data_IF_123913242142
#
_entry.id   IF_123913242142
#
_cell.length_a   1.000
_cell.length_b   1.000
_cell.length_c   1.000
_cell.angle_alpha   90.00
_cell.angle_beta   90.00
_cell.angle_gamma   90.00
#
_symmetry.space_group_name_H-M   'P 1'
#
loop_
_entity.id
_entity.type
_entity.pdbx_description
1 polymer ?
#
# COMPACT_ATOMS: atom_id res chain seq x y z
N UNK A 1 -28.88 -23.68 -9.74
CA UNK A 1 -27.72 -22.79 -8.47
C UNK A 1 -26.65 -22.60 -8.74
N UNK A 2 -26.12 -21.59 -9.08
CA UNK A 2 -24.84 -21.23 -10.13
C UNK A 2 -23.83 -20.94 -8.53
N UNK A 3 -22.59 -21.27 -8.59
CA UNK A 3 -21.33 -20.49 -7.81
C UNK A 3 -21.33 -20.30 -6.77
N UNK A 4 -20.86 -21.48 -5.42
CA UNK A 4 -19.80 -21.03 -4.74
C UNK A 4 -19.90 -19.96 -3.86
N UNK A 5 -20.59 -19.50 -2.67
CA UNK A 5 -20.14 -19.25 -1.58
C UNK A 5 -19.21 -18.69 -0.99
N UNK A 6 -17.91 -19.70 -1.34
CA UNK A 6 -16.80 -19.59 -0.60
C UNK A 6 -15.77 -18.17 -1.53
N UNK A 7 -16.10 -17.95 -2.70
CA UNK A 7 -15.79 -17.26 -3.23
C UNK A 7 -15.62 -15.35 -2.06
N UNK A 8 -17.19 -15.19 -1.59
CA UNK A 8 -17.32 -14.35 -0.42
C UNK A 8 -16.74 -14.24 0.65
N UNK A 9 -15.47 -15.29 1.18
CA UNK A 9 -14.88 -15.47 2.27
C UNK A 9 -13.39 -15.34 2.01
N UNK A 10 -12.81 -14.94 0.63
CA UNK A 10 -11.42 -14.75 0.63
C UNK A 10 -11.27 -13.00 0.29
N UNK A 11 -10.53 -12.38 1.33
CA UNK A 11 -10.25 -10.58 1.26
C UNK A 11 -8.97 -10.75 0.90
N UNK A 12 -9.02 -9.51 0.27
CA UNK A 12 -7.48 -8.98 -0.15
C UNK A 12 -7.03 -8.46 1.14
N UNK A 13 -5.64 -9.14 1.57
CA UNK A 13 -4.49 -9.02 2.34
C UNK A 13 -4.37 -7.34 2.50
N UNK A 14 -3.92 -6.57 3.85
CA UNK A 14 -3.81 -5.20 3.60
C UNK A 14 -2.41 -5.37 3.46
N UNK A 15 -1.46 -4.09 3.43
CA UNK A 15 -0.51 -3.78 3.73
C UNK A 15 0.38 -4.37 5.00
N UNK A 16 -0.47 -4.16 5.97
CA UNK A 16 -0.32 -4.58 7.72
C UNK A 16 -0.54 -5.94 7.68
N UNK A 17 -1.21 -6.35 6.69
CA UNK A 17 -0.82 -8.66 6.93
C UNK A 17 0.09 -8.86 6.26
N UNK A 18 0.20 -7.89 5.25
CA UNK A 18 1.53 -9.04 3.92
C UNK A 18 2.72 -8.21 5.09
N UNK A 19 2.60 -7.29 5.66
CA UNK A 19 4.48 -6.83 6.37
C UNK A 19 5.20 -7.50 5.13
N UNK A 20 6.26 -7.87 6.32
CA UNK A 20 7.40 -8.62 5.92
C UNK A 20 6.96 -9.75 5.10
N UNK A 21 5.74 -10.21 5.15
CA UNK A 21 5.54 -11.81 4.77
C UNK A 21 5.90 -11.81 3.04
N UNK A 22 6.12 -12.76 2.51
CA UNK A 22 6.28 -12.94 1.19
C UNK A 22 7.60 -12.63 0.63
N UNK A 23 8.26 -12.29 1.46
CA UNK A 23 9.71 -11.53 1.40
C UNK A 23 10.63 -13.33 0.65
N UNK A 24 10.86 -13.39 -0.13
CA UNK A 24 11.74 -14.92 -0.50
C UNK A 24 11.04 -15.86 -1.68
N UNK A 25 9.42 -15.87 -1.29
CA UNK A 25 8.80 -16.28 -1.64
C UNK A 25 7.77 -15.79 -2.83
N UNK A 26 8.22 -15.39 -3.38
CA UNK A 26 7.56 -14.29 -4.58
C UNK A 26 8.41 -13.40 -5.19
N UNK A 27 9.57 -13.74 -5.98
CA UNK A 27 10.60 -12.39 -6.44
C UNK A 27 9.83 -11.58 -6.93
N UNK A 28 8.78 -11.86 -8.31
CA UNK A 28 8.32 -10.73 -8.89
C UNK A 28 7.35 -9.66 -8.53
N UNK A 29 6.72 -10.73 -7.21
CA UNK A 29 6.01 -9.59 -6.61
C UNK A 29 7.05 -8.48 -5.71
N UNK A 30 7.45 -9.24 -5.16
CA UNK A 30 9.06 -8.56 -3.91
C UNK A 30 8.97 -7.42 -4.72
N UNK A 31 9.55 -7.69 -6.02
CA UNK A 31 10.07 -6.06 -6.64
C UNK A 31 9.29 -5.59 -7.22
N UNK A 32 7.96 -5.52 -7.10
CA UNK A 32 6.74 -4.95 -7.81
C UNK A 32 6.90 -3.23 -6.89
N UNK A 33 6.36 -1.90 -7.58
CA UNK A 33 6.28 -1.20 -6.85
C UNK A 33 5.02 -1.40 -6.10
N UNK A 34 4.23 -1.90 -6.27
CA UNK A 34 2.97 -2.11 -5.64
C UNK A 34 3.66 -3.14 -4.14
N UNK A 35 4.60 -3.63 -3.72
CA UNK A 35 4.95 -4.51 -2.63
C UNK A 35 5.84 -3.55 -1.97
N UNK A 36 6.71 -2.38 -2.83
CA UNK A 36 7.16 -1.42 -2.20
C UNK A 36 6.55 -0.06 -1.14
N UNK A 37 5.49 0.17 -2.03
CA UNK A 37 4.02 1.03 -1.57
C UNK A 37 3.41 -0.08 -0.19
N UNK A 38 3.06 -0.92 0.06
CA UNK A 38 2.74 -1.82 0.63
C UNK A 38 4.09 -1.90 2.07
N UNK A 39 5.34 -1.79 2.17
CA UNK A 39 6.02 -1.69 2.74
C UNK A 39 6.10 -0.61 3.29
N UNK A 40 5.86 0.46 2.51
CA UNK A 40 5.67 1.98 2.41
C UNK A 40 4.94 2.43 3.90
N UNK A 41 3.45 1.91 3.51
CA UNK A 41 2.49 1.78 4.29
C UNK A 41 2.39 1.70 5.67
N UNK A 42 3.22 0.31 5.53
CA UNK A 42 3.45 -0.65 7.16
C UNK A 42 4.26 -0.15 7.57
N UNK A 43 5.52 0.56 6.99
CA UNK A 43 5.90 1.26 7.95
C UNK A 43 6.13 2.63 8.36
N UNK A 44 5.44 3.58 7.93
CA UNK A 44 4.33 4.41 8.04
C UNK A 44 3.65 4.44 9.63
N UNK A 45 2.44 3.20 9.16
CA UNK A 45 2.02 2.87 10.45
C UNK A 45 2.98 2.58 11.86
N UNK A 46 4.12 1.66 11.27
CA UNK A 46 4.53 1.15 12.53
C UNK A 46 5.34 2.30 13.26
N UNK A 47 5.90 3.18 12.42
CA UNK A 47 6.86 4.55 12.84
C UNK A 47 5.93 5.18 13.47
N UNK A 48 4.69 5.24 14.31
CA UNK A 48 3.72 5.80 15.41
C UNK A 48 2.94 7.26 13.75
N UNK A 49 2.09 6.52 12.90
CA UNK A 49 1.52 6.87 12.03
C UNK A 49 2.34 7.93 11.25
N UNK A 50 3.37 7.95 11.09
CA UNK A 50 4.52 9.16 10.50
C UNK A 50 4.15 8.69 8.93
N UNK A 51 3.79 9.66 7.63
CA UNK A 51 3.85 9.30 6.48
C UNK A 51 5.45 9.79 5.98
N UNK A 52 5.99 10.74 6.34
CA UNK A 52 7.21 11.13 5.98
C UNK A 52 7.79 9.67 5.89
N UNK A 53 8.18 8.93 7.23
CA UNK A 53 8.78 7.82 7.62
C UNK A 53 8.56 6.36 6.19
N UNK A 54 7.39 6.66 5.91
CA UNK A 54 6.50 5.89 4.91
C UNK A 54 7.36 6.78 3.10
N UNK A 55 7.45 7.98 3.22
CA UNK A 55 7.72 8.26 2.11
C UNK A 55 9.45 7.97 2.06
N UNK A 56 9.78 8.30 3.08
CA UNK A 56 11.70 7.67 3.15
C UNK A 56 11.91 6.39 2.69
N UNK A 57 11.20 5.56 2.93
CA UNK A 57 11.62 4.19 2.93
C UNK A 57 10.84 4.20 1.15
N UNK A 58 10.06 4.89 0.55
CA UNK A 58 9.71 4.39 -0.83
C UNK A 58 11.09 4.86 -1.49
N UNK A 59 11.63 6.06 -1.45
CA UNK A 59 12.42 7.00 -1.76
C UNK A 59 14.13 5.99 -1.66
N UNK A 60 14.21 5.37 -0.49
CA UNK A 60 15.71 4.75 -0.20
C UNK A 60 15.23 2.73 -1.28
N UNK A 61 14.14 2.48 -1.35
CA UNK A 61 13.93 1.31 -2.11
C UNK A 61 13.79 1.65 -3.58
N UNK A 62 13.25 2.68 -3.81
CA UNK A 62 13.22 2.87 -5.22
C UNK A 62 14.09 3.90 -5.73
N UNK A 63 15.50 4.02 -6.58
CA UNK A 63 16.64 4.53 -7.11
C UNK A 63 15.65 5.50 -7.96
N UNK A 64 15.07 5.02 -8.73
CA UNK A 64 14.22 5.74 -9.95
C UNK A 64 12.65 6.19 -9.41
N UNK A 65 12.68 6.62 -8.14
CA UNK A 65 11.71 7.27 -7.27
C UNK A 65 10.84 8.20 -8.37
N UNK A 66 11.85 9.20 -9.20
CA UNK A 66 10.84 10.27 -9.78
C UNK A 66 10.36 9.58 -11.04
N UNK A 67 11.05 8.87 -11.85
CA UNK A 67 10.38 8.36 -12.64
C UNK A 67 8.96 7.27 -12.60
N UNK A 68 8.83 7.12 -11.39
CA UNK A 68 7.87 5.41 -11.14
C UNK A 68 7.26 6.82 -10.30
N UNK A 69 6.88 7.59 -9.70
CA UNK A 69 6.18 8.74 -8.94
C UNK A 69 4.97 8.51 -9.54
N UNK A 70 4.35 8.96 -11.09
CA UNK A 70 3.03 8.86 -11.57
C UNK A 70 2.58 7.37 -10.82
N UNK A 71 3.15 6.50 -11.57
CA UNK A 71 2.42 4.90 -10.95
C UNK A 71 2.11 4.79 -9.34
N UNK A 72 3.06 5.39 -8.45
CA UNK A 72 3.37 5.54 -6.86
C UNK A 72 1.54 6.39 -6.32
N UNK A 73 1.29 7.32 -7.25
CA UNK A 73 0.32 8.40 -6.85
C UNK A 73 -0.47 7.51 -7.33
N UNK A 74 -1.28 6.43 -8.71
CA UNK A 74 -1.91 5.81 -9.10
C UNK A 74 -2.49 4.41 -8.17
N UNK A 75 -1.35 3.78 -7.83
CA UNK A 75 -1.25 2.75 -6.77
C UNK A 75 -1.66 3.61 -4.61
N UNK A 76 -1.69 4.72 -5.13
CA UNK A 76 -1.69 5.33 -3.21
C UNK A 76 -3.30 5.66 -3.69
N UNK A 77 -4.06 6.27 -5.20
CA UNK A 77 -4.74 6.33 -4.77
C UNK A 77 -5.97 5.56 -4.95
N UNK A 78 -5.43 4.22 -5.59
CA UNK A 78 -6.23 3.34 -4.92
C UNK A 78 -6.92 2.77 -4.00
N UNK A 79 -5.33 2.47 -3.71
CA UNK A 79 -5.28 2.00 -2.08
C UNK A 79 -6.15 3.12 -0.87
N UNK A 80 -5.98 4.29 -1.17
CA UNK A 80 -7.05 5.32 -0.27
C UNK A 80 -8.64 5.29 -0.03
N UNK A 81 -9.27 4.75 -1.37
CA UNK A 81 -9.93 4.51 -1.33
C UNK A 81 -10.80 3.30 -1.28
N UNK A 82 -9.89 1.87 -0.73
CA UNK A 82 -10.65 1.17 -0.12
C UNK A 82 -11.26 1.34 1.13
N UNK A 83 -11.13 2.12 2.00
CA UNK A 83 -12.07 2.48 3.05
C UNK A 83 -13.46 2.91 2.68
N UNK A 84 -14.00 2.77 1.44
CA UNK A 84 -15.58 3.29 1.05
C UNK A 84 -15.92 1.93 -0.04
N UNK A 85 -15.03 0.90 0.73
CA UNK A 85 -15.52 -0.36 -0.17
C UNK A 85 -16.14 -1.24 1.22
N UNK A 86 -17.31 -1.59 0.88
CA UNK A 86 -18.42 -2.24 2.04
C UNK A 86 -17.66 -3.54 2.95
N UNK A 87 -16.90 -4.50 1.29
CA UNK A 87 -16.11 -5.39 2.05
C UNK A 87 -14.72 -5.39 2.78
N UNK A 88 -14.32 -4.21 2.27
CA UNK A 88 -12.74 -4.20 3.01
C UNK A 88 -12.68 -3.39 3.87
N UNK A 89 -13.74 -2.73 4.76
CA UNK A 89 -14.00 -2.01 5.59
C UNK A 89 -14.10 -3.09 7.04
N UNK A 90 -13.73 -3.12 7.96
CA UNK A 90 -12.99 -1.89 8.61
C UNK A 90 -11.16 -2.24 8.64
N UNK A 91 -10.98 -3.51 7.57
CA UNK A 91 -9.19 -3.96 8.17
C UNK A 91 -8.54 -2.83 6.98
N UNK A 92 -9.08 -2.20 6.31
CA UNK A 92 -8.51 -1.69 5.23
C UNK A 92 -7.90 0.22 5.65
N UNK A 93 -9.41 0.30 7.12
CA UNK A 93 -9.46 1.74 7.19
C UNK A 93 -7.46 2.57 7.60
N UNK A 94 -6.80 1.46 8.71
CA UNK A 94 -5.65 2.15 8.98
C UNK A 94 -5.04 2.46 7.60
N UNK A 95 -4.88 0.95 6.67
CA UNK A 95 -3.85 1.43 5.48
C UNK A 95 -4.28 2.40 4.19
N UNK A 96 -5.91 2.63 4.17
CA UNK A 96 -6.33 3.56 3.02
C UNK A 96 -6.06 5.14 4.10
N UNK A 97 -6.22 5.53 5.24
CA UNK A 97 -5.43 6.65 5.83
C UNK A 97 -4.43 6.85 5.65
N UNK A 98 -3.45 6.08 6.08
CA UNK A 98 -1.94 5.98 5.35
C UNK A 98 -1.93 6.42 4.32
N UNK A 99 -2.17 5.62 3.20
CA UNK A 99 -2.10 6.05 1.91
C UNK A 99 -2.77 7.61 1.42
N UNK A 100 -3.37 8.01 1.91
CA UNK A 100 -4.35 9.42 1.84
C UNK A 100 -3.36 10.57 2.07
N UNK A 101 -2.52 10.37 3.29
CA UNK A 101 -1.42 11.00 3.66
C UNK A 101 -0.08 11.54 3.04
N UNK A 102 0.52 9.83 2.61
CA UNK A 102 1.30 9.52 1.38
C UNK A 102 1.10 10.10 0.19
N UNK A 103 -0.25 9.76 -0.13
CA UNK A 103 -0.18 10.39 -1.45
C UNK A 103 -0.73 11.91 -1.65
N UNK A 104 -0.52 12.53 -0.80
CA UNK A 104 -0.57 13.84 -0.23
C UNK A 104 0.61 14.13 -0.48
N UNK A 105 1.53 13.62 0.49
CA UNK A 105 3.39 14.00 0.26
C UNK A 105 3.71 13.49 -0.83
N UNK A 106 3.73 12.30 -1.68
CA UNK A 106 4.17 12.33 -2.76
C UNK A 106 3.97 13.40 -3.95
N UNK A 107 2.22 13.82 -3.98
CA UNK A 107 2.27 14.72 -4.86
C UNK A 107 2.63 16.31 -4.39
N UNK A 108 2.64 16.40 -3.30
CA UNK A 108 3.43 17.65 -3.22
C UNK A 108 5.48 17.47 -3.24
N UNK A 109 5.77 16.38 -3.31
CA UNK A 109 6.92 16.12 -2.98
C UNK A 109 7.98 16.72 -4.44
N UNK A 110 8.89 17.79 -3.72
CA UNK A 110 9.33 18.63 -4.98
C UNK A 110 10.60 18.29 -5.22
N UNK A 111 11.82 18.24 -5.81
CA UNK A 111 13.01 18.30 -6.03
C UNK A 111 13.72 19.52 -5.60
#
# INVERSE_FOLDING_TARGET
>A
MMASEKANTARLKTPVEIAGRTISDVPDFEKSILRTVFMGIYTGIKEDENPSRALGYIKNELPNYWDKRDMIKQLLSFIKDTKDIDNMTPHWEQSATMADLLHSLVTNDSI
#
